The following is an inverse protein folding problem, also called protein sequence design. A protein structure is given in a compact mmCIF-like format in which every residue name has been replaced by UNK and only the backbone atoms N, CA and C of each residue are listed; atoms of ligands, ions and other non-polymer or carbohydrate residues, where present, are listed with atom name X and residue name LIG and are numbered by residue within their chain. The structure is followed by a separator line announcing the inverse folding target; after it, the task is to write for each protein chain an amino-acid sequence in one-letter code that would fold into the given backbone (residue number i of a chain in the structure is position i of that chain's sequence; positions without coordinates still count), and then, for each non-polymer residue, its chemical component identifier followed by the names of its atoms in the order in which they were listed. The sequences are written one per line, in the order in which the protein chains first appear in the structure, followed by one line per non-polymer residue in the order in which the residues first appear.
data_IF_386828131885
#
_entry.id   IF_386828131885
#
_cell.length_a   1.000
_cell.length_b   1.000
_cell.length_c   1.000
_cell.angle_alpha   90.00
_cell.angle_beta   90.00
_cell.angle_gamma   90.00
#
_symmetry.space_group_name_H-M   'P 1'
#
loop_
_entity.id
_entity.type
_entity.pdbx_description
1 polymer ?
#
# COMPACT_ATOMS: atom_id res chain seq x y z
N UNK A 1 24.91 4.75 -0.18
CA UNK A 1 24.34 3.53 0.17
C UNK A 1 24.52 2.15 -0.94
N UNK A 2 24.83 1.37 -0.50
CA UNK A 2 25.12 0.28 -1.64
C UNK A 2 24.03 -0.86 -1.42
N UNK A 3 22.68 -1.59 -1.91
CA UNK A 3 22.45 -2.63 -1.38
C UNK A 3 22.54 -3.82 -2.54
N UNK A 4 22.40 -5.25 -1.94
CA UNK A 4 22.74 -6.06 -2.62
C UNK A 4 21.83 -7.66 -2.28
N UNK A 5 21.56 -8.81 -3.23
CA UNK A 5 20.45 -9.64 -2.68
C UNK A 5 21.46 -10.58 -2.05
N UNK A 6 22.82 -10.04 -1.63
CA UNK A 6 23.67 -11.58 -1.37
C UNK A 6 23.17 -11.78 0.01
N UNK A 7 22.91 -13.44 0.37
CA UNK A 7 22.18 -14.18 1.32
C UNK A 7 21.03 -14.35 0.86
N UNK A 8 20.14 -13.87 0.55
CA UNK A 8 18.37 -13.86 -0.03
C UNK A 8 18.02 -15.32 0.41
N UNK A 9 18.60 -16.37 0.15
CA UNK A 9 18.46 -17.62 0.42
C UNK A 9 18.54 -18.08 1.88
N UNK A 10 19.11 -17.64 2.51
CA UNK A 10 19.58 -17.89 3.77
C UNK A 10 18.58 -17.11 5.13
N UNK A 11 18.05 -15.55 4.34
CA UNK A 11 16.93 -14.77 4.57
C UNK A 11 15.90 -15.10 4.81
N UNK A 12 15.45 -16.35 3.65
CA UNK A 12 14.11 -17.30 3.74
C UNK A 12 14.17 -18.20 4.22
N UNK A 13 15.12 -18.97 4.41
CA UNK A 13 15.14 -20.11 5.17
C UNK A 13 14.67 -20.06 6.46
N UNK A 14 12.87 -20.49 6.65
CA UNK A 14 12.46 -20.78 7.80
C UNK A 14 13.05 -21.53 9.24
N UNK A 15 13.83 -22.67 9.18
CA UNK A 15 15.17 -23.20 10.16
C UNK A 15 15.82 -22.69 10.97
N UNK A 16 15.85 -21.29 10.31
CA UNK A 16 17.56 -20.35 10.91
C UNK A 16 16.48 -19.53 11.87
N UNK A 17 17.06 -19.60 13.17
CA UNK A 17 16.66 -18.38 13.66
C UNK A 17 17.02 -16.82 12.92
N UNK A 18 16.34 -15.62 13.89
CA UNK A 18 16.96 -14.27 13.41
C UNK A 18 18.33 -14.15 13.18
N UNK A 19 19.15 -14.54 14.44
CA UNK A 19 20.30 -14.44 14.82
C UNK A 19 21.47 -15.48 14.26
N UNK A 20 20.97 -16.50 13.86
CA UNK A 20 21.77 -17.70 12.92
C UNK A 20 21.69 -17.18 11.63
N UNK A 21 20.61 -15.70 11.04
CA UNK A 21 20.74 -15.48 9.32
C UNK A 21 21.40 -14.51 9.66
N UNK A 22 21.57 -13.47 11.01
CA UNK A 22 22.06 -12.66 10.44
C UNK A 22 24.03 -13.02 10.47
N UNK A 23 24.28 -13.85 11.45
CA UNK A 23 25.86 -14.18 11.56
C UNK A 23 25.95 -15.25 10.36
N UNK A 24 25.11 -15.93 9.51
CA UNK A 24 25.80 -16.47 7.98
C UNK A 24 25.68 -15.65 7.38
N UNK A 25 24.43 -14.21 7.07
CA UNK A 25 24.75 -13.30 5.88
C UNK A 25 26.39 -12.36 6.35
N UNK A 26 26.48 -11.88 7.65
CA UNK A 26 27.77 -11.18 7.98
C UNK A 26 29.00 -12.19 7.52
N UNK A 27 28.79 -13.70 7.88
CA UNK A 27 30.18 -14.29 7.30
C UNK A 27 30.02 -14.42 5.68
N UNK A 28 28.73 -14.83 5.63
CA UNK A 28 28.73 -14.58 3.71
C UNK A 28 29.46 -13.38 3.13
N UNK A 29 29.20 -11.58 3.71
CA UNK A 29 29.63 -10.46 2.98
C UNK A 29 31.07 -10.31 3.13
N UNK A 30 31.43 -11.29 4.67
CA UNK A 30 33.40 -11.71 5.08
C UNK A 30 33.84 -12.04 3.60
N UNK A 31 33.37 -13.42 2.93
CA UNK A 31 33.90 -13.94 2.42
C UNK A 31 34.01 -13.20 0.65
N UNK A 32 32.51 -12.42 0.24
CA UNK A 32 31.91 -11.73 -0.78
C UNK A 32 33.45 -10.60 -1.08
N UNK A 33 33.82 -9.91 -0.10
CA UNK A 33 34.33 -8.63 -0.16
C UNK A 33 35.48 -8.67 0.49
N UNK A 34 36.26 -7.62 -0.30
CA UNK A 34 38.08 -7.54 0.43
C UNK A 34 37.97 -6.77 2.04
N UNK A 35 38.52 -7.09 2.78
CA UNK A 35 38.36 -6.60 4.48
C UNK A 35 38.79 -5.09 3.88
N UNK A 36 39.50 -4.48 3.04
CA UNK A 36 39.37 -2.57 2.97
C UNK A 36 38.43 -1.99 2.78
N UNK A 37 37.34 -2.81 1.78
CA UNK A 37 35.82 -2.53 1.54
C UNK A 37 35.21 -2.21 2.67
N UNK A 38 34.93 -3.86 3.40
CA UNK A 38 33.93 -3.32 4.67
C UNK A 38 34.74 -2.60 5.75
N UNK A 39 35.49 -1.87 5.71
CA UNK A 39 36.04 -1.57 7.10
C UNK A 39 35.85 0.18 6.55
N UNK A 40 35.20 0.72 5.38
CA UNK A 40 34.92 1.80 4.66
C UNK A 40 33.48 1.45 4.71
N UNK A 41 32.86 0.45 5.46
CA UNK A 41 31.47 0.67 5.26
C UNK A 41 31.20 0.99 7.07
N UNK A 42 29.87 2.16 7.04
CA UNK A 42 29.97 2.51 8.29
C UNK A 42 28.93 1.70 8.75
N UNK A 43 27.93 1.19 8.18
CA UNK A 43 27.03 0.28 8.74
C UNK A 43 26.82 -0.90 7.64
N UNK A 44 26.03 -2.26 8.56
CA UNK A 44 25.16 -3.40 7.45
C UNK A 44 24.51 -3.93 8.15
N UNK A 45 23.25 -2.81 6.92
CA UNK A 45 21.10 -3.44 7.52
C UNK A 45 21.29 -4.63 6.32
N UNK A 46 20.78 -5.50 7.63
CA UNK A 46 19.72 -6.51 6.43
C UNK A 46 18.55 -6.04 6.76
N UNK A 47 17.96 -6.39 6.14
CA UNK A 47 16.46 -6.42 5.58
C UNK A 47 15.68 -8.07 5.92
N UNK A 48 15.29 -8.04 6.84
CA UNK A 48 14.36 -9.64 7.16
C UNK A 48 12.81 -9.34 5.76
N UNK A 49 12.46 -10.85 5.71
CA UNK A 49 11.39 -11.31 5.28
C UNK A 49 10.17 -9.87 5.89
N UNK A 50 9.13 -9.97 4.79
CA UNK A 50 8.27 -9.21 5.17
C UNK A 50 7.05 -9.93 5.36
N UNK A 51 6.64 -9.78 7.48
CA UNK A 51 5.50 -9.93 7.64
C UNK A 51 4.03 -10.19 7.14
N UNK A 52 2.98 -10.53 7.39
CA UNK A 52 1.34 -10.23 7.08
C UNK A 52 1.01 -8.91 7.81
N UNK A 53 1.71 -8.64 8.41
CA UNK A 53 1.44 -7.20 9.00
C UNK A 53 2.27 -5.84 8.42
N UNK A 54 3.51 -6.09 7.88
CA UNK A 54 4.26 -5.26 6.53
C UNK A 54 3.58 -4.98 5.49
N UNK A 55 2.93 -6.90 4.83
CA UNK A 55 2.18 -6.62 3.80
C UNK A 55 0.86 -5.94 4.27
N UNK A 56 0.13 -5.79 4.71
CA UNK A 56 -0.90 -4.81 5.07
C UNK A 56 -1.08 -3.38 4.79
N UNK A 57 0.13 -3.15 5.39
CA UNK A 57 0.78 -1.69 5.83
C UNK A 57 1.52 -1.11 4.11
N UNK A 58 1.57 -2.20 3.42
CA UNK A 58 2.26 -2.22 2.45
C UNK A 58 0.92 -1.73 1.25
N UNK A 59 0.02 -2.57 1.12
CA UNK A 59 -1.14 -2.32 1.00
C UNK A 59 -2.01 -1.07 0.95
N UNK A 60 -1.80 -0.83 2.39
CA UNK A 60 -2.09 0.65 2.76
C UNK A 60 -1.58 1.94 1.52
N UNK A 61 -0.30 1.66 1.76
CA UNK A 61 0.53 3.06 1.49
C UNK A 61 0.00 3.05 0.09
N UNK A 62 0.31 1.62 -0.50
CA UNK A 62 -0.43 1.46 -1.93
C UNK A 62 -1.79 1.96 -2.62
N UNK A 63 -2.55 2.29 -1.63
CA UNK A 63 -3.83 2.50 -2.01
C UNK A 63 -4.10 3.76 -1.93
N UNK A 64 -3.19 4.33 -0.62
CA UNK A 64 -3.27 5.73 -0.64
C UNK A 64 -2.96 6.64 -1.41
N UNK A 65 -1.82 6.13 -2.11
CA UNK A 65 -0.61 6.50 -3.32
C UNK A 65 -1.59 6.77 -4.55
N UNK A 66 -2.58 5.53 -4.83
CA UNK A 66 -3.41 5.65 -5.76
C UNK A 66 -4.59 6.54 -5.79
N UNK A 67 -5.36 6.93 -4.44
CA UNK A 67 -6.28 7.72 -3.85
C UNK A 67 -5.71 9.10 -4.11
N UNK A 68 -4.46 9.51 -4.05
CA UNK A 68 -3.98 10.92 -4.53
C UNK A 68 -3.85 11.19 -5.92
N UNK A 69 -3.42 9.86 -6.77
CA UNK A 69 -3.14 10.30 -8.09
C UNK A 69 -5.01 10.17 -8.83
N UNK A 70 -6.17 10.03 -7.99
CA UNK A 70 -7.55 10.11 -8.41
C UNK A 70 -8.09 11.09 -7.99
N UNK A 71 -6.86 12.18 -6.67
CA UNK A 71 -7.30 13.40 -6.68
C UNK A 71 -8.10 14.38 -7.20
N UNK A 72 -7.54 14.44 -8.76
CA UNK A 72 -7.84 15.41 -9.65
C UNK A 72 -8.82 15.45 -10.17
N UNK A 73 -9.75 14.17 -10.31
CA UNK A 73 -10.69 14.12 -10.68
C UNK A 73 -12.14 13.74 -9.50
N UNK A 74 -11.74 14.06 -8.16
CA UNK A 74 -12.47 13.98 -7.47
C UNK A 74 -13.20 12.41 -7.07
N UNK A 75 -12.36 11.62 -7.53
CA UNK A 75 -12.78 10.36 -7.36
C UNK A 75 -12.31 9.68 -5.85
N UNK A 76 -13.40 9.33 -5.17
CA UNK A 76 -12.93 7.96 -3.71
C UNK A 76 -12.91 7.30 -3.90
N UNK A 77 -11.80 6.37 -3.34
CA UNK A 77 -11.59 5.19 -3.58
C UNK A 77 -12.14 4.24 -1.94
N UNK A 78 -12.98 3.23 -2.26
CA UNK A 78 -13.14 2.96 -0.87
C UNK A 78 -12.75 1.18 -0.52
N UNK A 79 -11.45 0.60 -0.61
CA UNK A 79 -11.10 -0.17 -0.61
C UNK A 79 -11.50 -0.95 1.11
N UNK A 80 -12.53 -2.24 0.79
CA UNK A 80 -12.65 -2.73 1.82
C UNK A 80 -11.40 -3.66 2.50
N UNK A 81 -11.86 -4.36 3.91
CA UNK A 81 -10.79 -5.02 4.82
C UNK A 81 -10.37 -6.48 4.35
N UNK A 82 -11.73 -6.55 3.47
CA UNK A 82 -11.75 -8.02 2.90
C UNK A 82 -11.22 -8.04 1.31
N UNK A 83 -10.69 -7.10 0.75
CA UNK A 83 -10.28 -6.71 -0.69
C UNK A 83 -8.89 -6.09 -0.16
N UNK A 84 -8.05 -5.38 0.71
CA UNK A 84 -6.91 -5.53 1.16
C UNK A 84 -6.49 -6.56 1.76
N UNK A 85 -6.95 -7.87 2.35
CA UNK A 85 -6.51 -8.63 2.68
C UNK A 85 -6.29 -9.83 1.76
N UNK A 86 -7.19 -9.67 0.80
CA UNK A 86 -6.89 -10.57 -0.85
C UNK A 86 -5.69 -9.91 -1.15
N UNK A 87 -5.44 -8.48 -1.67
CA UNK A 87 -4.11 -8.40 -1.77
C UNK A 87 -3.40 -8.32 -1.27
N UNK A 88 -2.94 -8.33 0.06
CA UNK A 88 -1.92 -8.80 1.07
C UNK A 88 -1.49 -10.29 0.21
N UNK A 89 -2.21 -11.21 0.92
CA UNK A 89 -2.47 -12.36 0.36
C UNK A 89 -1.90 -12.83 -1.00
N UNK A 90 -2.69 -12.21 -2.00
CA UNK A 90 -2.21 -12.62 -3.49
C UNK A 90 -0.72 -12.00 -3.89
N UNK A 91 -0.76 -10.57 -2.85
CA UNK A 91 0.26 -10.05 -3.50
C UNK A 91 1.89 -10.27 -3.04
N UNK A 92 2.11 -11.31 -1.97
CA UNK A 92 3.26 -12.08 -1.40
C UNK A 92 3.46 -13.25 -2.37
N UNK A 93 4.83 -13.22 -2.39
CA UNK A 93 5.76 -14.04 -3.43
C UNK A 93 7.29 -13.97 -1.91
N UNK A 94 7.36 -15.79 -1.49
CA UNK A 94 8.59 -15.81 -0.59
C UNK A 94 9.47 -15.26 -1.70
N UNK A 95 9.85 -15.24 -2.51
CA UNK A 95 11.23 -15.02 -3.22
C UNK A 95 11.19 -13.79 -3.88
N UNK A 96 9.85 -13.16 -4.12
CA UNK A 96 10.07 -11.55 -4.63
C UNK A 96 9.33 -10.36 -3.31
N UNK A 97 8.82 -11.09 -2.44
CA UNK A 97 8.41 -10.38 -1.35
C UNK A 97 6.75 -9.59 -1.70
N UNK A 98 7.37 -8.30 -1.85
CA UNK A 98 6.05 -7.63 -2.73
C UNK A 98 5.86 -6.88 -3.23
N UNK A 99 7.15 -7.32 -4.08
CA UNK A 99 6.88 -6.79 -5.58
C UNK A 99 5.50 -6.99 -6.48
N UNK A 100 5.22 -8.39 -6.27
CA UNK A 100 4.03 -8.67 -7.28
C UNK A 100 2.72 -7.76 -6.94
N UNK A 101 2.39 -7.45 -5.57
CA UNK A 101 1.69 -6.80 -4.59
C UNK A 101 1.53 -5.36 -5.79
N UNK A 102 2.53 -4.74 -6.28
CA UNK A 102 2.54 -3.64 -6.94
C UNK A 102 1.64 -3.91 -8.40
N UNK A 103 2.37 -4.99 -9.11
CA UNK A 103 1.32 -5.45 -10.31
C UNK A 103 -0.21 -5.62 -10.07
N UNK A 104 -0.27 -6.58 -8.96
CA UNK A 104 -1.70 -7.24 -8.76
C UNK A 104 -2.65 -5.73 -8.47
N UNK A 105 -2.03 -4.44 -8.14
CA UNK A 105 -3.11 -3.21 -7.59
C UNK A 105 -3.00 -2.65 -8.62
N UNK A 106 -2.19 -2.67 -9.57
CA UNK A 106 -2.32 -2.29 -10.79
C UNK A 106 -3.20 -3.11 -12.01
N UNK A 107 -2.87 -4.40 -12.19
CA UNK A 107 -3.89 -4.75 -12.70
C UNK A 107 -5.71 -4.65 -12.24
N UNK A 108 -5.61 -5.26 -10.95
CA UNK A 108 -6.64 -5.54 -10.66
C UNK A 108 -7.62 -4.25 -10.32
N UNK A 109 -6.88 -3.00 -9.89
CA UNK A 109 -7.98 -1.83 -9.37
C UNK A 109 -7.68 -0.90 -10.13
N UNK A 110 -6.05 -0.74 -10.65
CA UNK A 110 -6.00 0.63 -11.58
C UNK A 110 -6.63 0.48 -12.83
N UNK A 111 -5.76 -0.34 -13.61
CA UNK A 111 -6.71 -0.50 -15.23
C UNK A 111 -8.09 -1.11 -15.36
N UNK A 112 -8.84 -2.05 -14.50
CA UNK A 112 -9.99 -2.09 -14.22
C UNK A 112 -10.68 -0.67 -14.26
N UNK A 113 -10.11 0.01 -13.34
CA UNK A 113 -10.89 1.71 -12.66
C UNK A 113 -10.78 2.21 -14.18
N UNK A 114 -9.64 2.42 -14.65
CA UNK A 114 -9.25 3.26 -16.02
C UNK A 114 -10.29 2.77 -17.10
N UNK A 115 -10.50 1.61 -17.23
CA UNK A 115 -11.15 0.90 -18.51
C UNK A 115 -13.25 1.41 -17.88
N UNK A 116 -13.25 1.29 -16.33
CA UNK A 116 -14.74 1.89 -16.02
C UNK A 116 -14.89 3.24 -16.01
N UNK A 117 -14.17 4.01 -16.09
CA UNK A 117 -13.80 6.04 -16.18
C UNK A 117 -13.87 6.07 -18.04
N UNK A 118 -13.29 5.39 -19.01
CA UNK A 118 -13.69 5.22 -20.00
C UNK A 118 -15.00 4.99 -20.70
N UNK A 119 -14.76 3.84 -20.27
CA UNK A 119 -16.66 3.34 -20.68
C UNK A 119 -17.97 4.28 -19.88
N UNK A 120 -17.35 5.10 -19.12
CA UNK A 120 -18.36 6.33 -18.45
C UNK A 120 -19.18 5.57 -17.37
N UNK A 121 -18.86 4.62 -17.04
CA UNK A 121 -19.39 3.40 -15.49
C UNK A 121 -18.83 4.22 -14.50
N UNK A 122 -18.25 4.95 -14.20
CA UNK A 122 -17.37 6.07 -13.32
C UNK A 122 -17.04 7.07 -13.37
N UNK A 123 -17.73 8.35 -12.92
CA UNK A 123 -17.74 9.48 -13.01
C UNK A 123 -16.89 10.13 -12.08
N UNK A 124 -16.46 11.36 -12.72
CA UNK A 124 -16.18 12.84 -11.89
C UNK A 124 -16.70 13.05 -10.18
N UNK A 125 -16.39 12.28 -9.59
CA UNK A 125 -16.54 13.33 -8.16
C UNK A 125 -17.12 11.49 -7.35
N UNK A 126 -17.58 10.68 -8.04
CA UNK A 126 -17.82 9.15 -7.55
C UNK A 126 -16.92 8.39 -6.85
N UNK A 127 -17.75 7.65 -5.40
CA UNK A 127 -17.28 6.85 -5.24
C UNK A 127 -16.88 5.37 -5.25
N UNK A 128 -16.06 5.06 -5.70
CA UNK A 128 -15.65 3.77 -6.46
C UNK A 128 -15.39 2.66 -5.30
N UNK A 129 -16.09 1.89 -4.95
CA UNK A 129 -16.01 0.35 -3.82
C UNK A 129 -15.22 -0.60 -4.66
N UNK A 130 -13.80 -1.26 -3.90
CA UNK A 130 -13.41 -2.24 -4.74
C UNK A 130 -13.43 -3.55 -3.14
N UNK A 131 -14.23 -4.44 -3.38
CA UNK A 131 -14.61 -5.37 -2.75
C UNK A 131 -14.19 -6.92 -3.13
N UNK A 132 -14.15 -7.92 -2.59
CA UNK A 132 -13.64 -9.17 -3.21
C UNK A 132 -15.38 -9.68 -3.99
N UNK A 133 -15.18 -10.71 -5.06
CA UNK A 133 -15.99 -11.04 -5.54
C UNK A 133 -16.56 -12.45 -4.21
N UNK A 134 -17.85 -12.70 -4.81
CA UNK A 134 -18.51 -13.66 -3.71
C UNK A 134 -17.80 -14.62 -3.84
N UNK A 135 -16.88 -15.03 -5.36
CA UNK A 135 -16.24 -16.72 -5.32
C UNK A 135 -14.70 -16.81 -4.65
N UNK A 136 -14.55 -15.39 -4.33
CA UNK A 136 -13.08 -14.98 -3.87
C UNK A 136 -11.99 -15.14 -4.92
N UNK A 137 -12.70 -15.35 -6.43
CA UNK A 137 -11.52 -15.14 -6.98
C UNK A 137 -10.62 -13.48 -8.26
N UNK A 138 -11.39 -12.70 -7.62
CA UNK A 138 -11.12 -11.09 -8.14
C UNK A 138 -11.67 -10.31 -6.95
N UNK A 139 -11.18 -9.03 -7.57
CA UNK A 139 -11.87 -7.98 -7.12
C UNK A 139 -13.13 -7.27 -8.05
N UNK A 140 -13.95 -6.82 -6.97
CA UNK A 140 -15.04 -6.00 -7.92
C UNK A 140 -14.79 -4.75 -7.74
N UNK A 141 -15.27 -4.04 -8.97
CA UNK A 141 -15.31 -2.49 -8.82
C UNK A 141 -16.96 -1.72 -8.67
N UNK A 142 -17.13 -1.41 -8.06
CA UNK A 142 -18.72 -0.73 -8.11
C UNK A 142 -18.57 1.11 -7.68
N UNK A 143 -19.23 1.39 -8.40
CA UNK A 143 -19.46 2.60 -8.92
C UNK A 143 -20.68 2.80 -7.98
N UNK A 144 -20.70 4.04 -6.55
CA UNK A 144 -21.69 4.37 -5.75
C UNK A 144 -22.20 5.32 -5.89
N UNK A 145 -21.95 6.60 -6.87
CA UNK A 145 -22.55 8.02 -7.34
C UNK A 145 -21.13 8.66 -6.59
N UNK A 146 -21.98 9.98 -6.30
CA UNK A 146 -20.96 11.09 -5.89
C UNK A 146 -21.16 10.74 -4.50
N UNK A 147 -20.46 11.20 -3.73
CA UNK A 147 -20.29 11.00 -2.37
C UNK A 147 -21.04 12.11 -1.63
N UNK A 148 -21.68 12.31 -0.86
CA UNK A 148 -22.45 13.23 -0.38
C UNK A 148 -21.37 14.03 0.22
N UNK A 149 -21.40 15.22 -0.15
CA UNK A 149 -20.26 16.60 0.26
C UNK A 149 -20.93 16.68 1.92
N UNK A 150 -20.21 16.29 2.65
CA UNK A 150 -20.67 16.64 4.19
C UNK A 150 -20.89 18.51 4.23
N UNK A 151 -21.97 18.50 4.29
CA UNK A 151 -22.04 20.34 4.27
C UNK A 151 -21.70 20.95 5.12
N UNK A 152 -21.27 21.85 4.75
CA UNK A 152 -20.58 23.09 6.04
C UNK A 152 -21.69 23.35 7.13
N UNK A 153 -20.77 22.90 7.85
CA UNK A 153 -21.68 23.06 9.48
C UNK A 153 -22.34 24.38 9.48
N UNK A 154 -23.58 24.69 9.26
CA UNK A 154 -24.25 26.07 9.12
C UNK A 154 -23.93 26.66 10.59
N UNK A 155 -22.43 27.65 10.50
CA UNK A 155 -22.59 28.25 11.28
C UNK A 155 -23.55 29.17 11.59
N UNK A 156 -23.94 29.21 13.10
CA UNK A 156 -24.72 29.86 13.78
C UNK A 156 -24.72 31.10 14.39
N UNK A 157 -25.73 31.66 13.27
CA UNK A 157 -25.80 33.37 12.74
C UNK A 157 -25.84 34.28 13.89
N UNK A 158 -25.39 33.97 15.06
CA UNK A 158 -25.67 34.89 15.97
C UNK A 158 -25.54 35.93 15.73
N UNK A 159 -27.22 36.45 15.92
CA UNK A 159 -27.54 37.76 15.58
C UNK A 159 -27.11 39.23 17.08
N UNK A 160 -26.28 39.66 16.78
CA UNK A 160 -26.56 40.54 18.15
C UNK A 160 -27.62 41.39 17.52
N UNK A 161 -28.15 41.51 18.50
CA UNK A 161 -29.56 42.94 18.36
C UNK A 161 -28.91 44.15 19.21
N UNK A 162 -28.15 44.81 18.70
CA UNK A 162 -27.70 45.77 19.41
C UNK A 162 -28.76 46.98 20.00
N UNK A 163 -29.42 46.69 21.38
CA UNK A 163 -29.84 47.70 21.80
C UNK A 163 -29.38 49.18 21.85
N UNK A 164 -30.09 49.93 21.52
CA UNK A 164 -29.67 51.57 21.51
C UNK A 164 -30.61 52.21 22.41
N UNK A 165 -29.83 52.68 23.21
CA UNK A 165 -30.37 53.50 24.55
C UNK A 165 -30.32 54.96 24.74
N UNK A 166 -31.32 55.84 24.29
CA UNK A 166 -31.22 56.81 24.76
C UNK A 166 -30.82 57.82 25.92
#
# INVERSE_FOLDING_TARGET
ILTSNLGSPILIDPTLSLEQKREAVQELVRQAFKPEFINRLDDIGIFQALTQDDLAQIVELSVDALQRRLHDRRLTLAVTPDARAWLAERGYDPAFGARPLRRLIQSEIQDRLAMAILAGGVRDGDTVRVDVAADGSALVLTSAGPTPSAAPDAADDDVIEAEIVE
#
